data_IF_052595653483
#
_entry.id   IF_052595653483
#
_cell.length_a   1.000
_cell.length_b   1.000
_cell.length_c   1.000
_cell.angle_alpha   90.00
_cell.angle_beta   90.00
_cell.angle_gamma   90.00
#
_symmetry.space_group_name_H-M   'P 1'
#
loop_
_entity.id
_entity.type
_entity.pdbx_description
1 polymer ?
#
# COMPACT_ATOMS: atom_id res chain seq x y z
N UNK A 1 27.37 4.63 1.28
CA UNK A 1 26.25 4.79 2.23
C UNK A 1 24.70 4.33 1.48
N UNK A 2 24.22 3.23 1.81
CA UNK A 2 23.08 3.01 1.57
C UNK A 2 21.99 3.49 1.89
N UNK A 3 20.82 3.78 0.91
CA UNK A 3 20.04 4.93 1.11
C UNK A 3 19.15 3.93 1.81
N UNK A 4 19.07 3.19 2.68
CA UNK A 4 18.15 1.93 3.69
C UNK A 4 16.94 2.16 4.46
N UNK A 5 16.66 3.64 4.02
CA UNK A 5 15.63 4.00 4.80
C UNK A 5 13.99 3.94 4.09
N UNK A 6 14.30 3.38 3.10
CA UNK A 6 12.41 3.36 1.88
C UNK A 6 12.20 2.08 1.98
N UNK A 7 10.72 2.11 2.09
CA UNK A 7 10.14 0.53 2.11
C UNK A 7 9.23 0.81 0.42
N UNK A 8 8.37 -0.49 0.07
CA UNK A 8 8.44 -0.38 -1.53
C UNK A 8 7.18 -1.22 -0.33
N UNK A 9 6.04 -0.11 -1.11
CA UNK A 9 4.35 -1.08 -0.47
C UNK A 9 3.86 -1.09 -2.13
N UNK A 10 3.55 -2.44 -2.44
CA UNK A 10 2.53 -3.19 -3.69
C UNK A 10 1.13 -2.71 -3.14
N UNK A 11 0.13 -2.43 -4.02
CA UNK A 11 -1.43 -2.27 -3.58
C UNK A 11 -1.74 -3.82 -3.38
N UNK A 12 -1.12 -5.08 -4.20
CA UNK A 12 -1.53 -6.24 -4.14
C UNK A 12 -1.41 -6.80 -1.82
N UNK A 13 -0.50 -5.79 -1.63
CA UNK A 13 -0.10 -6.41 -0.46
C UNK A 13 -1.28 -6.47 0.96
N UNK A 14 -2.39 -5.23 0.63
CA UNK A 14 -3.74 -5.00 1.70
C UNK A 14 -4.66 -5.39 0.78
N UNK A 15 -4.36 -5.44 -0.59
CA UNK A 15 -5.77 -6.15 -1.80
C UNK A 15 -6.33 -7.25 -0.87
N UNK A 16 -7.66 -7.27 -0.19
CA UNK A 16 -8.56 -8.45 0.05
C UNK A 16 -9.07 -9.22 -0.94
N UNK A 17 -9.24 -9.07 -2.00
CA UNK A 17 -9.25 -9.64 -3.58
C UNK A 17 -8.52 -10.73 -3.87
N UNK A 18 -6.99 -10.38 -3.39
CA UNK A 18 -5.87 -11.66 -3.55
C UNK A 18 -5.58 -12.41 -2.28
N UNK A 19 -5.56 -13.61 -2.72
CA UNK A 19 -4.81 -14.06 -1.75
C UNK A 19 -3.31 -13.95 -0.97
N UNK A 20 -3.09 -14.80 -0.66
CA UNK A 20 -1.99 -15.06 0.24
C UNK A 20 -0.87 -15.50 -0.83
N UNK A 21 -1.01 -16.28 -1.19
CA UNK A 21 -0.15 -16.79 -2.13
C UNK A 21 0.07 -16.26 -3.59
N UNK A 22 -0.81 -14.84 -3.45
CA UNK A 22 -1.01 -14.27 -4.67
C UNK A 22 -0.36 -12.87 -4.52
N UNK A 23 0.24 -12.65 -3.29
CA UNK A 23 0.94 -11.40 -2.65
C UNK A 23 0.29 -10.65 -1.51
N UNK A 24 -0.93 -11.01 -0.80
CA UNK A 24 -1.26 -10.53 0.37
C UNK A 24 -0.21 -11.03 1.28
N UNK A 25 -0.42 -9.47 2.25
CA UNK A 25 0.87 -9.72 3.05
C UNK A 25 0.12 -9.64 4.40
N UNK A 26 -1.14 -9.19 4.56
CA UNK A 26 -1.92 -9.32 5.92
C UNK A 26 -3.43 -10.04 6.08
N UNK A 27 -3.53 -10.08 7.42
CA UNK A 27 -4.66 -10.77 7.68
C UNK A 27 -6.14 -10.21 6.52
N UNK A 28 -7.26 -11.00 6.19
CA UNK A 28 -8.61 -10.53 5.23
C UNK A 28 -8.96 -9.62 6.28
N UNK A 29 -9.45 -9.71 7.27
CA UNK A 29 -9.87 -8.71 8.07
C UNK A 29 -9.65 -7.24 8.20
N UNK A 30 -8.01 -7.13 7.74
CA UNK A 30 -7.77 -5.83 7.69
C UNK A 30 -7.18 -5.93 6.55
N UNK A 31 -7.64 -6.27 5.61
CA UNK A 31 -6.79 -6.48 4.15
C UNK A 31 -7.79 -4.93 3.52
N UNK A 32 -8.13 -4.14 2.70
CA UNK A 32 -9.05 -3.64 1.85
C UNK A 32 -9.29 -3.73 0.54
N UNK A 33 -10.64 -3.77 0.22
CA UNK A 33 -11.22 -4.42 -1.28
C UNK A 33 -10.87 -3.37 -2.35
N UNK A 34 -10.17 -3.77 -3.19
CA UNK A 34 -9.73 -3.14 -4.33
C UNK A 34 -8.79 -1.59 -3.82
N UNK A 35 -7.82 -2.13 -3.16
CA UNK A 35 -7.40 -0.47 -2.96
C UNK A 35 -6.65 0.04 -4.26
N UNK A 36 -7.27 1.80 -3.99
CA UNK A 36 -6.33 2.50 -4.84
C UNK A 36 -5.11 3.04 -4.67
N UNK A 37 -4.49 3.39 -5.90
CA UNK A 37 -3.13 4.19 -5.38
C UNK A 37 -3.39 5.33 -4.12
N UNK A 38 -4.25 5.90 -5.16
CA UNK A 38 -4.80 7.44 -4.24
C UNK A 38 -5.29 7.42 -2.59
N UNK A 39 -5.91 6.34 -2.52
CA UNK A 39 -6.29 6.00 -1.08
C UNK A 39 -4.71 5.68 -0.54
N UNK A 40 -3.68 4.47 -0.61
CA UNK A 40 -3.05 4.42 -0.34
C UNK A 40 -1.88 5.63 0.14
N UNK A 41 -1.47 6.21 -0.75
CA UNK A 41 -0.96 7.79 -1.00
C UNK A 41 -1.36 8.48 0.04
N UNK A 42 -2.63 8.86 0.09
CA UNK A 42 -3.64 9.60 1.75
C UNK A 42 -3.24 9.25 2.61
N UNK A 43 -2.97 7.97 2.48
CA UNK A 43 -2.97 7.47 4.05
C UNK A 43 -1.25 7.00 4.45
N UNK A 44 -0.48 7.54 3.58
CA UNK A 44 0.53 7.35 3.67
C UNK A 44 1.18 8.79 4.15
N UNK A 45 0.76 9.29 3.11
CA UNK A 45 0.26 10.85 3.79
C UNK A 45 -0.11 11.18 4.77
N UNK A 46 -1.12 11.00 5.63
CA UNK A 46 -1.79 11.34 7.01
C UNK A 46 -0.74 10.59 7.98
N UNK A 47 0.28 9.27 7.61
CA UNK A 47 1.16 8.50 8.62
C UNK A 47 2.71 9.39 8.54
N UNK A 48 2.67 10.72 7.75
CA UNK A 48 3.89 11.20 7.69
C UNK A 48 5.22 10.41 7.03
N UNK A 49 4.62 9.26 6.26
CA UNK A 49 5.73 8.10 5.84
C UNK A 49 6.61 8.83 4.12
N UNK A 50 6.33 10.23 3.89
CA UNK A 50 6.84 10.89 3.04
C UNK A 50 6.60 9.87 1.48
N UNK A 51 5.32 9.41 1.58
CA UNK A 51 5.16 8.75 0.30
C UNK A 51 5.68 9.17 -1.19
N UNK A 52 6.64 8.71 -1.67
CA UNK A 52 6.96 8.55 -3.57
C UNK A 52 5.99 7.45 -4.66
N UNK A 53 5.38 8.69 -4.72
CA UNK A 53 4.26 7.33 -6.19
C UNK A 53 4.89 7.49 -7.30
N UNK A 54 5.43 6.23 -7.84
CA UNK A 54 5.65 6.16 -9.16
C UNK A 54 4.61 6.12 -9.95
N UNK A 55 4.01 6.68 -10.67
CA UNK A 55 2.79 6.47 -11.24
C UNK A 55 3.10 6.25 -12.99
N UNK A 56 4.11 6.09 -12.98
CA UNK A 56 4.40 5.93 -14.43
C UNK A 56 5.37 4.27 -14.80
N UNK A 57 5.50 3.34 -13.60
CA UNK A 57 5.46 2.49 -13.64
C UNK A 57 4.48 1.21 -13.63
N UNK A 58 4.21 0.77 -14.15
CA UNK A 58 3.16 -0.42 -14.13
C UNK A 58 3.30 -2.24 -13.63
N UNK A 59 2.63 -2.90 -12.63
CA UNK A 59 3.07 -3.88 -12.35
C UNK A 59 3.44 -5.04 -13.28
N UNK A 60 4.40 -5.65 -13.49
CA UNK A 60 4.56 -6.88 -15.28
C UNK A 60 2.97 -7.57 -15.25
N UNK A 61 2.71 -8.25 -14.14
CA UNK A 61 1.72 -8.88 -14.48
C UNK A 61 0.39 -8.08 -14.29
N UNK A 62 0.24 -7.05 -14.37
CA UNK A 62 -1.10 -5.95 -14.38
C UNK A 62 -0.79 -4.74 -14.92
N UNK A 63 -0.47 -5.05 -16.23
CA UNK A 63 0.31 -3.50 -16.83
C UNK A 63 -0.86 -2.51 -17.12
N UNK A 64 -1.65 -3.28 -17.54
CA UNK A 64 -3.24 -2.60 -17.65
C UNK A 64 -3.70 -1.74 -16.93
N UNK A 65 -3.89 -1.85 -15.48
CA UNK A 65 -4.33 -1.35 -14.03
C UNK A 65 -3.52 -0.16 -13.73
N UNK A 66 -1.88 0.35 -14.44
CA UNK A 66 -1.22 1.47 -14.21
C UNK A 66 -1.25 1.37 -12.29
N UNK A 67 -1.37 0.08 -11.96
CA UNK A 67 -1.17 0.32 -10.14
C UNK A 67 -0.22 1.13 -9.72
N UNK A 68 0.76 1.46 -9.99
CA UNK A 68 1.79 2.14 -9.77
C UNK A 68 2.49 1.31 -8.46
N UNK A 69 4.22 2.29 -7.81
CA UNK A 69 4.46 1.89 -6.69
C UNK A 69 4.63 2.97 -5.71
N UNK A 70 4.49 2.58 -4.67
CA UNK A 70 4.52 3.14 -3.24
C UNK A 70 5.87 2.77 -3.20
N UNK A 71 6.59 4.20 -2.74
CA UNK A 71 8.09 4.18 -1.85
C UNK A 71 7.48 4.77 -0.70
N UNK A 72 7.58 4.24 0.44
CA UNK A 72 7.36 5.10 1.85
C UNK A 72 8.84 4.71 2.62
N UNK A 73 9.16 5.87 3.62
CA UNK A 73 9.74 6.04 4.86
C UNK A 73 9.75 5.01 5.71
N UNK A 74 11.14 3.89 5.85
CA UNK A 74 10.82 3.20 6.72
C UNK A 74 11.15 3.33 7.98
N UNK A 75 9.99 4.02 8.89
CA UNK A 75 10.34 4.73 9.97
C UNK A 75 9.95 3.46 10.82
N UNK A 76 8.98 2.16 10.55
CA UNK A 76 8.44 0.90 11.30
C UNK A 76 8.30 -0.20 10.44
N UNK A 77 8.23 -1.39 10.96
CA UNK A 77 8.22 -2.61 10.14
C UNK A 77 7.27 -2.48 9.23
N UNK A 78 7.85 -3.51 7.77
CA UNK A 78 6.35 -3.44 7.39
C UNK A 78 5.26 -4.11 7.46
N UNK A 79 5.01 -4.69 7.75
CA UNK A 79 3.79 -5.13 8.43
C UNK A 79 2.97 -3.97 9.12
N UNK A 80 3.44 -3.52 10.30
CA UNK A 80 3.20 -2.46 10.47
C UNK A 80 1.71 -1.66 9.80
N UNK A 81 3.49 -0.91 8.45
CA UNK A 81 2.86 0.24 7.59
C UNK A 81 1.97 -0.23 6.96
N UNK A 82 1.70 -1.78 6.56
CA UNK A 82 0.58 -2.38 5.58
C UNK A 82 -0.73 -2.23 6.49
N UNK A 83 -0.63 -2.53 8.21
CA UNK A 83 -1.97 -2.66 8.67
C UNK A 83 -2.56 -0.79 8.94
N UNK A 84 -1.60 -0.31 9.12
CA UNK A 84 -1.88 1.30 9.46
C UNK A 84 -2.46 1.68 8.29
N UNK A 85 -1.91 1.73 7.30
CA UNK A 85 -2.46 2.04 5.85
C UNK A 85 -3.69 1.73 5.55
N UNK A 86 -4.00 0.17 5.87
CA UNK A 86 -5.39 -0.21 5.61
C UNK A 86 -6.40 0.00 6.56
N UNK A 87 -6.14 0.35 8.28
CA UNK A 87 -7.19 0.80 8.58
C UNK A 87 -7.55 2.02 8.62
N UNK A 88 -6.49 2.93 8.22
CA UNK A 88 -6.84 4.57 7.58
C UNK A 88 -7.36 4.68 6.61
N UNK A 89 -7.52 4.06 5.68
CA UNK A 89 -7.99 3.37 4.01
C UNK A 89 -9.66 2.65 4.77
N UNK A 90 -9.78 2.09 5.10
CA UNK A 90 -10.77 1.10 5.47
C UNK A 90 -11.78 2.58 6.71
N UNK A 91 -11.33 3.13 7.39
CA UNK A 91 -12.03 4.17 8.05
C UNK A 91 -12.43 5.42 7.12
N UNK A 92 -11.62 5.82 6.12
CA UNK A 92 -11.94 6.92 5.20
C UNK A 92 -13.29 6.18 4.17
N UNK A 93 -13.23 5.37 4.16
CA UNK A 93 -14.70 4.51 3.27
C UNK A 93 -16.09 4.55 3.95
N UNK A 94 -15.52 4.52 5.53
CA UNK A 94 -16.65 4.47 6.43
C UNK A 94 -17.14 5.59 6.70
N UNK A 95 -16.41 6.87 6.72
CA UNK A 95 -16.60 8.22 7.06
C UNK A 95 -17.68 9.03 5.21
N UNK A 96 -17.87 7.99 5.16
CA UNK A 96 -17.97 8.57 3.45
C UNK A 96 -19.93 7.79 3.59
#
# INVERSE_FOLDING_TARGET
MKDENRTIIWPAYIDSAKSKSEGRKIPKKQSVNSPKIREITQAAKKLRLNPSVEKYKSYPSSWWEGSGRIIVDNKMSKREVLIKLSNLINGSRKDK
#
